data_IF_552207827096
#
_entry.id   IF_552207827096
#
_cell.length_a   1.000
_cell.length_b   1.000
_cell.length_c   1.000
_cell.angle_alpha   90.00
_cell.angle_beta   90.00
_cell.angle_gamma   90.00
#
_symmetry.space_group_name_H-M   'P 1'
#
loop_
_entity.id
_entity.type
_entity.pdbx_description
1 polymer ?
#
# COMPACT_ATOMS: atom_id res chain seq x y z
N UNK A 1 0.24 10.42 29.90
CA UNK A 1 1.29 9.68 29.34
C UNK A 1 1.44 10.08 28.05
N UNK A 2 2.55 10.77 27.39
CA UNK A 2 2.51 11.36 25.96
C UNK A 2 2.82 9.86 24.98
N UNK A 3 1.55 9.55 24.08
CA UNK A 3 1.40 8.70 23.02
C UNK A 3 2.90 8.49 22.61
N UNK A 4 3.04 7.71 21.96
CA UNK A 4 4.50 7.08 20.89
C UNK A 4 3.97 7.30 19.89
N UNK A 5 5.26 7.69 18.91
CA UNK A 5 4.44 7.81 17.64
C UNK A 5 4.66 5.90 16.91
N UNK A 6 3.48 5.39 16.29
CA UNK A 6 3.40 4.51 15.65
C UNK A 6 4.16 3.96 14.34
N UNK A 7 5.15 2.75 14.51
CA UNK A 7 5.78 2.08 13.01
C UNK A 7 5.06 0.96 12.47
N UNK A 8 5.25 0.97 11.27
CA UNK A 8 4.86 -0.17 10.71
C UNK A 8 5.08 -0.77 9.54
N UNK A 9 6.04 -1.99 9.55
CA UNK A 9 7.24 -2.58 8.75
C UNK A 9 6.20 -3.95 8.71
N UNK A 10 6.51 -4.29 7.59
CA UNK A 10 6.63 -5.95 6.97
C UNK A 10 7.44 -6.64 5.56
N UNK A 11 8.42 -7.19 6.02
CA UNK A 11 9.33 -8.02 5.65
C UNK A 11 8.76 -8.79 4.14
N UNK A 12 7.48 -9.05 4.39
CA UNK A 12 7.02 -10.02 3.07
C UNK A 12 6.74 -8.89 1.91
N UNK A 13 6.87 -7.84 2.14
CA UNK A 13 6.51 -6.82 1.04
C UNK A 13 7.55 -6.53 0.05
N UNK A 14 9.07 -7.40 0.31
CA UNK A 14 10.40 -7.21 -0.08
C UNK A 14 10.48 -9.08 -1.30
N UNK A 15 9.43 -9.38 -0.90
CA UNK A 15 9.12 -10.27 -1.77
C UNK A 15 8.84 -9.96 -3.16
N UNK A 16 7.78 -9.40 -3.73
CA UNK A 16 7.87 -8.39 -4.75
C UNK A 16 8.97 -7.94 -5.65
N UNK A 17 9.39 -8.58 -6.32
CA UNK A 17 10.36 -7.69 -7.24
C UNK A 17 10.45 -7.58 -8.95
N UNK A 18 11.13 -7.17 -9.54
CA UNK A 18 11.36 -7.35 -11.08
C UNK A 18 12.01 -8.58 -11.27
N UNK A 19 11.46 -9.68 -11.79
CA UNK A 19 12.59 -10.78 -12.51
C UNK A 19 12.62 -10.51 -13.81
N UNK A 20 12.19 -9.17 -14.53
CA UNK A 20 12.26 -9.64 -15.85
C UNK A 20 13.26 -8.24 -16.12
N UNK A 21 13.29 -7.27 -15.22
CA UNK A 21 14.76 -6.05 -15.47
C UNK A 21 15.16 -5.92 -14.20
N UNK A 22 16.70 -6.22 -14.34
CA UNK A 22 16.95 -6.12 -12.71
C UNK A 22 17.61 -4.51 -12.91
N UNK A 23 17.50 -3.49 -13.58
CA UNK A 23 17.88 -2.15 -13.45
C UNK A 23 16.16 -1.52 -13.08
N UNK A 24 14.75 -2.30 -12.77
CA UNK A 24 14.01 -1.03 -12.90
C UNK A 24 14.06 -0.37 -11.38
N UNK A 25 13.57 0.90 -10.89
CA UNK A 25 13.91 1.10 -9.91
C UNK A 25 13.16 1.25 -8.67
N UNK A 26 11.89 -0.08 -8.98
CA UNK A 26 10.77 0.42 -7.57
C UNK A 26 11.85 -1.56 -7.12
N UNK A 27 12.39 -1.25 -6.26
CA UNK A 27 13.22 -2.51 -5.47
C UNK A 27 12.68 -2.96 -4.48
N UNK A 28 13.03 -4.03 -3.74
CA UNK A 28 12.98 -4.46 -2.00
C UNK A 28 13.39 -3.51 -1.32
N UNK A 29 15.08 -2.98 -1.75
CA UNK A 29 15.73 -1.79 -0.89
C UNK A 29 14.94 -0.74 -0.69
N UNK A 30 14.07 -0.20 -1.11
CA UNK A 30 13.29 1.20 -0.86
C UNK A 30 12.61 1.14 0.38
N UNK A 31 12.13 0.14 0.67
CA UNK A 31 11.21 -0.21 2.20
C UNK A 31 13.16 -0.31 3.15
N UNK A 32 13.65 -1.45 2.89
CA UNK A 32 14.78 -2.27 3.32
C UNK A 32 15.48 -0.52 4.27
N UNK A 33 16.40 -0.29 3.12
CA UNK A 33 16.98 1.07 3.41
C UNK A 33 16.30 1.86 4.68
N UNK A 34 15.19 2.70 4.45
CA UNK A 34 14.75 3.92 5.25
C UNK A 34 14.71 2.69 6.79
N UNK A 35 13.80 1.61 6.90
CA UNK A 35 14.01 0.62 7.60
C UNK A 35 15.06 0.64 8.60
N UNK A 36 16.26 0.03 7.97
CA UNK A 36 17.93 0.39 8.61
C UNK A 36 18.13 1.39 8.85
N UNK A 37 18.15 2.44 8.70
CA UNK A 37 18.21 4.02 8.56
C UNK A 37 17.37 4.04 10.20
N UNK A 38 16.51 4.04 10.35
CA UNK A 38 15.80 4.76 11.39
C UNK A 38 16.36 3.24 12.78
N UNK A 39 16.52 1.88 12.32
CA UNK A 39 17.26 1.23 13.18
C UNK A 39 18.58 1.57 13.42
N UNK A 40 19.15 2.32 12.82
CA UNK A 40 20.71 2.98 13.16
C UNK A 40 20.61 4.27 14.11
N UNK A 41 19.70 5.21 13.47
CA UNK A 41 19.41 6.42 14.45
C UNK A 41 18.60 6.03 15.73
N UNK A 42 18.35 4.48 16.10
CA UNK A 42 17.71 4.26 17.67
C UNK A 42 16.04 5.06 17.28
N UNK A 43 15.89 4.90 15.88
CA UNK A 43 14.47 5.63 16.27
C UNK A 43 13.04 4.50 16.29
N UNK A 44 13.68 3.42 15.83
CA UNK A 44 12.76 2.58 16.27
C UNK A 44 12.66 2.14 17.45
N UNK A 45 13.13 2.08 18.57
CA UNK A 45 13.10 2.12 19.69
C UNK A 45 12.12 2.68 20.40
N UNK A 46 11.94 3.86 19.84
CA UNK A 46 11.47 4.94 19.98
C UNK A 46 10.03 5.05 19.78
N UNK A 47 9.70 4.36 19.01
CA UNK A 47 8.00 4.20 18.66
C UNK A 47 7.47 2.75 19.28
N UNK A 48 6.48 2.74 19.04
CA UNK A 48 5.38 1.71 18.93
C UNK A 48 4.97 1.06 17.89
N UNK A 49 5.57 -0.27 17.98
CA UNK A 49 5.44 -1.44 16.65
C UNK A 49 4.03 -1.68 16.82
N UNK A 50 3.71 -1.47 15.55
CA UNK A 50 1.78 -1.89 15.19
C UNK A 50 2.11 -2.98 14.44
N UNK A 51 1.31 -4.00 14.75
CA UNK A 51 1.49 -5.30 13.60
C UNK A 51 0.69 -4.86 12.38
N UNK A 52 1.26 -5.69 11.19
CA UNK A 52 0.93 -5.32 10.08
C UNK A 52 0.19 -6.68 9.66
N UNK A 53 -0.58 -6.29 8.51
CA UNK A 53 -1.93 -6.93 8.02
C UNK A 53 -1.99 -7.43 6.72
N UNK A 54 -2.75 -8.46 6.27
CA UNK A 54 -3.18 -8.05 5.04
C UNK A 54 -4.93 -7.28 5.10
N UNK A 55 -4.83 -6.75 4.31
CA UNK A 55 -6.18 -5.98 3.77
C UNK A 55 -7.06 -7.22 3.10
N UNK A 56 -8.49 -7.01 3.87
CA UNK A 56 -9.50 -7.95 3.56
C UNK A 56 -9.79 -7.57 2.07
N UNK A 57 -10.75 -8.44 1.31
CA UNK A 57 -11.41 -8.04 0.34
C UNK A 57 -12.69 -6.81 0.60
N UNK A 58 -13.29 -6.84 1.82
CA UNK A 58 -14.33 -5.97 1.74
C UNK A 58 -13.72 -4.66 2.04
N UNK A 59 -11.94 -4.29 2.50
CA UNK A 59 -11.32 -3.55 2.95
C UNK A 59 -10.91 -2.80 1.05
N UNK A 60 -10.71 -3.42 0.26
CA UNK A 60 -10.13 -3.41 -0.93
C UNK A 60 -11.46 -2.96 -1.65
N UNK A 61 -12.11 -3.85 -1.68
CA UNK A 61 -13.70 -3.28 -2.62
C UNK A 61 -14.33 -1.52 -1.92
N UNK A 62 -13.76 -1.08 -0.88
CA UNK A 62 -13.96 0.06 -0.76
C UNK A 62 -13.98 1.29 -1.15
N UNK A 63 -13.07 0.91 -2.05
CA UNK A 63 -11.87 1.81 -3.63
C UNK A 63 -11.76 1.47 -4.78
N UNK A 64 -11.58 -0.13 -4.82
CA UNK A 64 -11.66 -0.79 -6.15
C UNK A 64 -12.56 -1.84 -6.37
N UNK A 65 -12.95 -1.73 -8.12
CA UNK A 65 -13.83 -2.46 -8.48
C UNK A 65 -13.92 -4.47 -8.49
N UNK A 66 -14.59 -4.99 -7.77
CA UNK A 66 -14.53 -6.61 -7.55
C UNK A 66 -13.65 -6.95 -8.81
N UNK A 67 -14.30 -7.33 -10.19
CA UNK A 67 -13.25 -7.41 -11.05
C UNK A 67 -11.89 -7.03 -10.57
N UNK A 68 -11.05 -5.70 -10.60
CA UNK A 68 -9.98 -5.83 -10.16
C UNK A 68 -9.23 -6.38 -8.94
N UNK A 69 -10.17 -6.91 -8.42
CA UNK A 69 -9.73 -7.61 -7.02
C UNK A 69 -9.38 -9.00 -7.21
N UNK A 70 -10.44 -9.49 -8.15
CA UNK A 70 -10.03 -10.64 -8.87
C UNK A 70 -8.80 -11.09 -9.35
N UNK A 71 -8.55 -9.89 -10.30
CA UNK A 71 -7.36 -10.37 -11.53
C UNK A 71 -6.10 -10.13 -10.48
N UNK A 72 -6.12 -9.44 -9.32
CA UNK A 72 -4.64 -9.19 -8.77
C UNK A 72 -5.25 -10.64 -7.41
N UNK A 73 -6.48 -11.24 -7.20
CA UNK A 73 -5.81 -12.56 -6.55
C UNK A 73 -5.49 -13.64 -7.46
N UNK A 74 -6.16 -13.79 -8.73
CA UNK A 74 -6.06 -14.62 -9.98
C UNK A 74 -4.06 -14.51 -10.25
N UNK A 75 -4.07 -13.53 -9.99
CA UNK A 75 -2.09 -13.64 -9.94
C UNK A 75 -1.47 -14.57 -8.93
N UNK A 76 -2.18 -14.66 -7.93
CA UNK A 76 -1.16 -15.70 -7.06
C UNK A 76 -1.18 -16.89 -8.02
N UNK A 77 -1.96 -17.56 -9.06
CA UNK A 77 -1.92 -18.76 -9.22
C UNK A 77 -1.03 -18.62 -10.72
N UNK A 78 -1.31 -18.13 -11.47
CA UNK A 78 -0.62 -17.63 -12.55
C UNK A 78 0.85 -18.25 -12.94
N UNK A 79 1.31 -18.62 -13.88
CA UNK A 79 2.72 -19.05 -14.33
C UNK A 79 3.40 -17.72 -14.27
N UNK A 80 5.13 -17.45 -14.73
CA UNK A 80 5.57 -16.28 -14.92
C UNK A 80 5.50 -15.92 -16.08
N UNK A 81 5.18 -16.25 -16.92
CA UNK A 81 4.57 -16.23 -18.64
C UNK A 81 3.54 -15.15 -18.40
N UNK A 82 2.20 -15.64 -17.77
CA UNK A 82 0.90 -15.20 -17.63
C UNK A 82 1.29 -13.47 -16.80
N UNK A 83 2.24 -14.16 -15.90
CA UNK A 83 2.84 -11.77 -14.91
C UNK A 83 3.07 -11.82 -16.07
N UNK A 84 4.38 -11.96 -16.30
CA UNK A 84 4.49 -10.72 -17.40
C UNK A 84 3.95 -10.33 -18.95
N UNK A 85 3.11 -10.98 -19.17
CA UNK A 85 2.40 -10.58 -20.03
C UNK A 85 1.24 -9.76 -19.29
N UNK A 86 0.55 -9.96 -18.11
CA UNK A 86 -0.16 -9.37 -17.54
C UNK A 86 0.30 -7.68 -17.08
N UNK A 87 1.58 -7.64 -16.30
CA UNK A 87 2.71 -6.72 -16.25
C UNK A 87 2.58 -5.66 -17.25
N UNK A 88 2.79 -6.29 -18.52
CA UNK A 88 3.91 -5.81 -19.84
C UNK A 88 2.38 -5.29 -20.77
N UNK A 89 1.45 -6.29 -20.66
CA UNK A 89 0.57 -5.89 -21.62
C UNK A 89 -0.74 -5.06 -21.26
N UNK A 90 -1.14 -5.60 -19.81
CA UNK A 90 -2.52 -4.60 -19.51
C UNK A 90 -2.41 -3.72 -18.60
N UNK A 91 -1.13 -3.07 -18.30
CA UNK A 91 -1.08 -1.90 -17.44
C UNK A 91 -0.07 -1.00 -17.39
N UNK A 92 0.16 0.02 -17.10
CA UNK A 92 0.99 1.41 -17.84
C UNK A 92 2.19 1.25 -16.75
N UNK A 93 3.18 0.75 -16.87
CA UNK A 93 4.59 0.82 -15.97
C UNK A 93 4.25 0.13 -14.62
N UNK A 94 4.07 -0.98 -14.73
CA UNK A 94 3.51 -2.10 -13.58
C UNK A 94 4.16 -3.73 -14.45
N UNK A 95 5.06 -3.84 -13.18
CA UNK A 95 5.85 -5.54 -13.36
C UNK A 95 5.24 -6.48 -12.40
N UNK A 96 4.59 -7.30 -12.68
CA UNK A 96 4.20 -8.33 -11.86
C UNK A 96 5.29 -9.66 -11.19
N UNK A 97 4.90 -10.02 -9.83
CA UNK A 97 5.78 -11.23 -9.65
C UNK A 97 4.54 -12.14 -8.72
N UNK A 98 5.02 -13.66 -8.34
CA UNK A 98 4.18 -14.51 -7.90
C UNK A 98 3.78 -13.66 -6.58
N UNK A 99 4.51 -12.63 -5.43
CA UNK A 99 4.50 -12.45 -4.48
C UNK A 99 3.50 -10.92 -4.35
N UNK A 100 3.31 -10.61 -5.99
CA UNK A 100 2.76 -8.85 -6.19
C UNK A 100 1.50 -8.56 -5.20
N UNK A 101 0.18 -9.63 -5.49
CA UNK A 101 -0.90 -9.71 -4.86
C UNK A 101 -0.51 -9.86 -3.52
N UNK A 102 -0.25 -10.65 -2.72
CA UNK A 102 0.52 -10.76 -0.99
C UNK A 102 1.16 -9.41 -0.59
N UNK A 103 1.84 -8.70 -1.69
CA UNK A 103 2.86 -7.62 -1.04
C UNK A 103 1.79 -6.20 -1.02
N UNK A 104 0.74 -6.14 -2.41
CA UNK A 104 -0.16 -5.07 -2.35
C UNK A 104 -0.99 -5.10 -1.22
N UNK A 105 -1.26 -6.64 -0.42
CA UNK A 105 -2.42 -6.42 0.52
C UNK A 105 -1.74 -6.36 1.79
N UNK A 106 -0.37 -6.78 2.16
CA UNK A 106 0.15 -6.00 3.48
C UNK A 106 0.65 -4.87 3.25
N UNK A 107 1.23 -4.27 2.35
CA UNK A 107 1.06 -3.04 2.07
C UNK A 107 -0.13 -1.91 2.47
N UNK A 108 -1.32 -2.17 1.93
CA UNK A 108 -2.80 -1.55 2.12
C UNK A 108 -2.98 -1.79 3.38
N UNK A 109 -2.93 -3.43 3.94
CA UNK A 109 -3.04 -3.70 5.19
C UNK A 109 -2.07 -3.32 5.91
N UNK A 110 -0.77 -2.68 6.19
CA UNK A 110 0.03 -1.87 7.44
C UNK A 110 -0.79 -0.27 7.59
N UNK A 111 -0.95 0.55 6.27
CA UNK A 111 -1.26 1.65 6.07
C UNK A 111 -2.54 1.88 6.56
N UNK A 112 -3.64 0.89 6.76
CA UNK A 112 -4.48 0.30 7.48
C UNK A 112 -4.59 0.26 9.33
N UNK A 113 -3.50 -1.06 9.54
CA UNK A 113 -3.09 -1.16 10.58
C UNK A 113 -2.60 0.11 11.59
N UNK A 114 -2.05 1.28 10.39
CA UNK A 114 -1.60 2.38 10.89
C UNK A 114 -2.61 3.75 11.14
N UNK A 115 -3.53 3.98 10.52
CA UNK A 115 -4.59 4.57 10.62
C UNK A 115 -5.12 3.95 11.55
N UNK A 116 -5.91 2.73 11.71
CA UNK A 116 -6.49 2.12 12.94
C UNK A 116 -5.60 2.39 14.10
N UNK A 117 -4.35 3.05 14.50
CA UNK A 117 -3.88 2.79 15.85
C UNK A 117 -3.87 4.41 16.21
N UNK A 118 -3.82 5.19 15.25
CA UNK A 118 -4.55 6.98 15.46
C UNK A 118 -5.90 6.81 15.64
N UNK A 119 -6.77 6.38 14.90
CA UNK A 119 -7.91 7.07 15.17
C UNK A 119 -8.31 6.13 16.60
N UNK A 120 -7.80 5.06 17.01
CA UNK A 120 -8.83 4.37 18.05
C UNK A 120 -7.52 5.09 19.15
N UNK A 121 -6.82 6.12 18.90
CA UNK A 121 -5.61 7.08 19.78
C UNK A 121 -5.09 5.93 20.44
N UNK A 122 -4.62 4.91 19.93
CA UNK A 122 -3.63 3.54 20.99
C UNK A 122 -1.44 4.67 20.52
N UNK A 123 -1.66 5.61 19.69
CA UNK A 123 -0.61 5.96 19.00
C UNK A 123 -0.96 8.00 18.77
N UNK A 124 -0.25 8.73 18.96
CA UNK A 124 -0.02 10.14 18.71
C UNK A 124 -0.21 10.58 16.93
N UNK A 125 0.53 9.37 15.84
CA UNK A 125 0.76 9.94 14.78
C UNK A 125 1.51 8.39 14.13
N UNK A 126 1.63 7.91 13.39
CA UNK A 126 1.94 6.74 12.50
C UNK A 126 2.53 6.95 11.54
N UNK A 127 3.86 6.13 11.09
CA UNK A 127 4.82 5.87 9.90
C UNK A 127 4.09 4.63 9.40
N UNK A 128 4.06 4.34 8.27
CA UNK A 128 3.99 2.95 7.66
C UNK A 128 4.80 2.69 6.34
N UNK A 129 5.84 2.16 6.55
CA UNK A 129 6.73 1.94 5.66
C UNK A 129 6.86 0.25 4.47
N UNK A 130 5.57 1.20 3.82
CA UNK A 130 5.37 0.02 2.63
C UNK A 130 5.77 0.23 1.07
N UNK A 131 5.53 -1.08 0.49
CA UNK A 131 5.73 -1.30 -0.70
C UNK A 131 4.66 -2.88 -0.74
N UNK A 132 3.91 -2.52 -2.37
CA UNK A 132 3.95 -1.61 -3.56
C UNK A 132 3.57 -0.04 -3.19
N UNK A 133 3.39 0.99 -3.57
CA UNK A 133 3.13 1.84 -3.75
C UNK A 133 1.83 1.93 -4.12
N UNK A 134 0.89 3.24 -4.01
CA UNK A 134 -0.52 3.13 -4.40
C UNK A 134 -0.83 4.09 -4.64
N UNK A 135 -0.71 5.37 -5.02
CA UNK A 135 -1.44 6.56 -5.50
C UNK A 135 -1.65 6.68 -6.68
N UNK A 136 -1.36 6.01 -7.65
CA UNK A 136 -1.70 5.96 -9.20
C UNK A 136 -2.77 4.84 -9.08
N UNK A 137 -2.91 3.81 -8.43
CA UNK A 137 -3.85 2.57 -8.54
C UNK A 137 -5.45 3.21 -8.50
N UNK A 138 -6.14 2.87 -9.42
CA UNK A 138 -7.86 3.54 -9.79
C UNK A 138 -8.38 2.94 -9.33
N UNK A 139 -10.01 3.05 -9.27
CA UNK A 139 -10.93 1.72 -9.10
C UNK A 139 -11.12 0.47 -10.18
N UNK A 140 -10.33 0.47 -10.97
CA UNK A 140 -10.38 -0.98 -12.02
C UNK A 140 -8.57 -1.00 -12.32
N UNK A 141 -8.19 -0.61 -12.27
CA UNK A 141 -6.83 -1.17 -13.13
C UNK A 141 -5.29 -0.19 -12.05
N UNK A 142 -4.36 -1.58 -11.89
CA UNK A 142 -3.11 -0.67 -11.58
C UNK A 142 -2.48 -0.18 -12.46
N UNK A 143 -1.42 1.05 -11.69
CA UNK A 143 -0.54 1.99 -12.56
C UNK A 143 0.85 2.24 -11.99
N UNK A 144 1.74 2.72 -12.72
CA UNK A 144 2.59 3.39 -12.27
C UNK A 144 3.28 2.28 -10.80
N UNK A 145 3.22 1.19 -10.61
CA UNK A 145 3.39 0.31 -9.66
C UNK A 145 2.66 -0.26 -8.77
N UNK A 146 1.83 0.90 -8.44
CA UNK A 146 0.33 0.39 -7.46
C UNK A 146 -0.03 -0.52 -8.38
N UNK A 147 -0.62 -1.41 -7.31
CA UNK A 147 -1.89 -2.24 -7.54
C UNK A 147 -2.83 -2.15 -6.92
N UNK A 148 -2.91 -1.66 -5.23
CA UNK A 148 -4.43 -1.31 -5.07
C UNK A 148 -4.06 0.37 -4.16
N UNK A 149 -4.55 1.42 -4.12
CA UNK A 149 -4.75 2.38 -3.24
C UNK A 149 -4.56 2.54 -1.98
N UNK A 150 -3.56 2.55 -1.15
CA UNK A 150 -3.10 2.07 0.24
C UNK A 150 -3.73 3.59 0.97
N UNK A 151 -3.66 4.66 0.28
CA UNK A 151 -4.22 5.68 1.18
C UNK A 151 -5.58 6.05 0.79
N UNK A 152 -6.17 5.78 -0.27
CA UNK A 152 -7.36 5.91 -0.62
C UNK A 152 -8.50 4.71 0.38
N UNK A 153 -7.55 3.77 0.14
CA UNK A 153 -8.77 2.67 1.25
C UNK A 153 -8.75 3.00 2.35
N UNK A 154 -7.53 3.46 3.22
CA UNK A 154 -7.16 3.88 4.64
C UNK A 154 -8.31 4.82 4.88
N UNK A 155 -8.21 6.06 3.85
CA UNK A 155 -9.32 7.45 4.08
C UNK A 155 -10.71 6.79 4.39
N UNK A 156 -11.10 6.23 3.00
CA UNK A 156 -12.44 5.29 2.85
C UNK A 156 -12.70 4.77 4.62
N UNK A 157 -11.96 3.71 4.75
CA UNK A 157 -12.19 2.82 5.80
C UNK A 157 -12.33 3.76 7.09
N UNK A 158 -11.35 5.26 7.32
CA UNK A 158 -11.60 5.48 8.37
C UNK A 158 -12.76 6.55 8.62
N UNK A 159 -13.28 7.06 7.18
CA UNK A 159 -14.78 7.60 7.30
C UNK A 159 -15.75 6.40 7.37
N UNK A 160 -15.54 4.91 7.00
CA UNK A 160 -16.35 4.13 7.70
C UNK A 160 -16.51 3.90 8.57
N UNK A 161 -15.31 3.44 9.28
CA UNK A 161 -15.20 2.33 10.47
C UNK A 161 -15.01 3.34 11.97
N UNK A 162 -14.29 4.53 11.39
CA UNK A 162 -14.07 5.34 13.00
C UNK A 162 -14.90 6.70 12.77
N UNK A 163 -15.93 6.80 12.17
CA UNK A 163 -17.10 7.94 12.06
C UNK A 163 -15.65 9.22 11.74
N UNK A 164 -15.03 9.60 11.01
CA UNK A 164 -13.68 10.33 10.42
C UNK A 164 -14.69 11.22 9.38
N UNK A 165 -14.94 12.18 9.55
CA UNK A 165 -16.25 12.98 9.14
C UNK A 165 -15.23 13.48 7.68
N UNK A 166 -14.02 13.69 7.74
CA UNK A 166 -13.46 14.68 7.14
C UNK A 166 -11.85 13.89 6.92
N UNK A 167 -11.16 13.70 5.62
CA UNK A 167 -9.81 13.21 5.60
C UNK A 167 -8.55 14.48 4.83
N UNK A 168 -7.72 14.72 5.11
CA UNK A 168 -7.26 15.71 4.55
C UNK A 168 -5.82 14.58 3.67
N UNK A 169 -5.81 14.39 2.31
CA UNK A 169 -4.62 13.57 1.76
C UNK A 169 -3.63 14.86 1.02
N UNK A 170 -2.35 14.89 1.78
CA UNK A 170 -1.46 15.60 1.23
C UNK A 170 -0.29 14.69 0.12
N UNK A 171 -0.39 14.65 -0.66
CA UNK A 171 0.57 13.81 -1.94
C UNK A 171 1.67 15.03 -1.93
N UNK A 172 2.60 14.44 -1.56
CA UNK A 172 3.64 15.03 -1.85
C UNK A 172 4.59 14.40 -2.58
N UNK A 173 4.56 12.98 -3.39
CA UNK A 173 5.51 12.42 -4.56
C UNK A 173 5.49 13.63 -5.49
N UNK A 174 6.51 13.13 -6.05
CA UNK A 174 6.72 14.04 -7.39
C UNK A 174 5.90 14.33 -8.48
N UNK A 175 5.56 12.47 -8.80
CA UNK A 175 4.14 12.39 -9.27
C UNK A 175 2.60 12.09 -9.27
N UNK A 176 2.09 13.13 -9.88
CA UNK A 176 0.65 13.01 -9.30
C UNK A 176 0.08 11.59 -9.03
N UNK A 177 -0.55 11.38 -8.05
CA UNK A 177 -1.49 10.74 -7.33
C UNK A 177 -2.95 10.27 -8.04
N UNK A 178 -2.97 10.44 -9.53
CA UNK A 178 -4.05 10.74 -9.98
C UNK A 178 -5.22 9.19 -9.78
N UNK A 179 -5.05 8.13 -9.43
CA UNK A 179 -5.64 7.04 -8.71
C UNK A 179 -6.31 7.64 -7.31
N UNK A 180 -5.78 8.85 -6.51
CA UNK A 180 -6.10 8.68 -5.27
C UNK A 180 -6.90 10.60 -6.31
N UNK A 181 -6.73 10.79 -6.78
CA UNK A 181 -7.70 11.82 -7.23
C UNK A 181 -8.76 11.95 -7.48
N UNK A 182 -8.84 10.29 -8.66
CA UNK A 182 -10.36 10.36 -9.10
C UNK A 182 -11.15 9.60 -8.07
N UNK A 183 -10.56 9.13 -7.56
CA UNK A 183 -11.44 7.80 -6.34
C UNK A 183 -11.83 8.83 -5.54
N UNK A 184 -11.60 10.57 -5.11
CA UNK A 184 -12.47 11.53 -4.03
C UNK A 184 -12.69 12.37 -5.20
N UNK A 185 -13.08 12.54 -6.45
CA UNK A 185 -13.51 13.17 -7.34
C UNK A 185 -14.37 14.20 -7.16
N UNK A 186 -15.59 12.72 -6.29
CA UNK A 186 -17.21 13.49 -5.95
C UNK A 186 -17.12 13.18 -4.43
N UNK A 187 -16.28 12.85 -3.91
CA UNK A 187 -16.32 12.89 -1.95
C UNK A 187 -15.53 14.30 -1.29
N UNK A 188 -16.44 15.23 -0.83
CA UNK A 188 -16.35 15.84 -0.18
C UNK A 188 -15.80 16.18 0.97
#
# INVERSE_FOLDING_TARGET
MAKRTGIVFDERMKKHFNEWDATHPEVPDRIQRPYDKHKEYGLLERCQEIPSRLATDEELLSQHSKEHVNKMISSQTMTKEELYNMGACDYDSVYMSEHACESARVACGCTLSAVEAVATNKVQNAVAIVRPPGHHADTEFAMGYCFFNNVAVAAKIAQQRWNVQRVLIVDWDIHHGNGTQHLFESDP
#
